data_IF_650579975441
#
_entry.id   IF_650579975441
#
_cell.length_a   1.000
_cell.length_b   1.000
_cell.length_c   1.000
_cell.angle_alpha   90.00
_cell.angle_beta   90.00
_cell.angle_gamma   90.00
#
_symmetry.space_group_name_H-M   'P 1'
#
loop_
_entity.id
_entity.type
_entity.pdbx_description
1 polymer ?
#
# COMPACT_ATOMS: atom_id res chain seq x y z
N UNK A 1 20.30 -9.06 13.50
CA UNK A 1 18.92 -8.75 12.93
C UNK A 1 18.39 -7.62 11.85
N UNK A 2 19.10 -6.76 11.83
CA UNK A 2 18.77 -6.09 10.25
C UNK A 2 18.76 -6.15 9.23
N UNK A 3 20.12 -6.94 8.74
CA UNK A 3 20.22 -7.53 7.34
C UNK A 3 19.16 -8.39 6.79
N UNK A 4 18.53 -9.44 7.94
CA UNK A 4 17.41 -10.09 7.31
C UNK A 4 16.00 -8.84 7.15
N UNK A 5 15.37 -8.05 8.06
CA UNK A 5 14.65 -7.33 7.48
C UNK A 5 15.08 -6.80 5.98
N UNK A 6 16.05 -6.09 6.24
CA UNK A 6 16.39 -5.54 4.72
C UNK A 6 16.22 -6.39 3.63
N UNK A 7 16.42 -7.67 3.45
CA UNK A 7 16.42 -8.46 2.58
C UNK A 7 14.94 -8.52 2.39
N UNK A 8 13.87 -9.25 3.62
CA UNK A 8 12.58 -8.70 3.26
C UNK A 8 11.75 -7.91 2.95
N UNK A 9 12.53 -6.61 2.80
CA UNK A 9 12.08 -5.16 2.28
C UNK A 9 12.42 -5.14 0.62
N UNK A 10 13.31 -5.93 0.84
CA UNK A 10 13.69 -5.56 -0.57
C UNK A 10 12.76 -5.91 -1.87
N UNK A 11 11.95 -6.94 -1.46
CA UNK A 11 10.99 -7.61 -2.57
C UNK A 11 9.63 -7.71 -1.56
N UNK A 12 8.68 -7.11 -2.28
CA UNK A 12 7.34 -7.14 -1.71
C UNK A 12 6.65 -8.22 -1.65
N UNK A 13 6.85 -9.36 -2.38
CA UNK A 13 6.49 -10.56 -2.27
C UNK A 13 6.85 -11.69 -1.22
N UNK A 14 8.39 -11.08 -0.88
CA UNK A 14 8.56 -11.32 0.41
C UNK A 14 7.81 -10.48 2.01
N UNK A 15 7.69 -9.08 1.67
CA UNK A 15 6.89 -8.87 2.33
C UNK A 15 6.02 -9.30 3.18
N UNK A 16 5.00 -9.34 1.58
CA UNK A 16 3.46 -10.11 1.69
C UNK A 16 3.83 -12.00 2.76
N UNK A 17 4.73 -12.29 2.50
CA UNK A 17 4.69 -13.48 3.12
C UNK A 17 5.36 -13.98 4.70
N UNK A 18 6.02 -12.82 4.62
CA UNK A 18 6.93 -12.50 5.93
C UNK A 18 6.52 -11.61 7.05
N UNK A 19 6.02 -10.90 6.37
CA UNK A 19 5.66 -9.51 7.55
C UNK A 19 4.28 -9.56 7.28
N UNK A 20 3.62 -9.12 6.31
CA UNK A 20 1.82 -9.45 6.27
C UNK A 20 1.48 -10.55 6.45
N UNK A 21 2.03 -11.94 6.58
CA UNK A 21 1.71 -12.69 6.84
C UNK A 21 0.66 -13.53 5.98
N UNK A 22 0.47 -13.41 4.34
CA UNK A 22 0.22 -14.23 3.88
C UNK A 22 0.58 -14.45 2.17
N UNK A 23 0.19 -15.01 1.61
CA UNK A 23 0.75 -16.08 0.05
C UNK A 23 0.13 -15.39 -1.06
N UNK A 24 0.71 -14.35 -1.54
CA UNK A 24 0.51 -14.48 -3.42
C UNK A 24 0.04 -14.97 -3.76
N UNK A 25 -1.25 -15.08 -4.77
CA UNK A 25 -1.41 -15.54 -5.86
C UNK A 25 -0.62 -15.47 -6.49
N UNK A 26 -0.28 -16.45 -8.05
CA UNK A 26 0.68 -16.35 -8.91
C UNK A 26 0.03 -14.83 -9.81
N UNK A 27 -1.16 -14.53 -9.94
CA UNK A 27 -1.43 -13.08 -10.49
C UNK A 27 -0.89 -12.37 -9.87
N UNK A 28 -0.90 -12.36 -8.42
CA UNK A 28 -1.12 -10.71 -7.67
C UNK A 28 0.81 -10.92 -7.42
N UNK A 29 1.63 -12.10 -7.86
CA UNK A 29 2.66 -12.23 -7.68
C UNK A 29 3.41 -10.97 -9.24
N UNK A 30 2.61 -11.57 -9.86
CA UNK A 30 2.66 -10.96 -11.72
C UNK A 30 2.19 -9.27 -11.84
N UNK A 31 1.53 -9.39 -10.55
CA UNK A 31 0.87 -7.34 -10.71
C UNK A 31 2.16 -6.91 -9.95
N UNK A 32 2.98 -7.54 -8.56
CA UNK A 32 3.94 -6.92 -8.34
C UNK A 32 5.01 -6.66 -8.95
N UNK A 33 5.48 -7.84 -9.49
CA UNK A 33 6.91 -7.58 -10.71
C UNK A 33 5.92 -6.83 -11.75
N UNK A 34 5.06 -6.35 -11.88
CA UNK A 34 4.32 -5.22 -12.57
C UNK A 34 5.05 -3.74 -12.41
N UNK A 35 4.36 -4.08 -11.32
CA UNK A 35 4.61 -2.64 -10.09
C UNK A 35 5.87 -1.92 -9.74
N UNK A 36 7.21 -3.15 -10.31
CA UNK A 36 8.74 -2.52 -9.81
C UNK A 36 8.80 -2.27 -11.16
N UNK A 37 8.36 -2.53 -12.26
CA UNK A 37 9.25 -1.81 -13.68
C UNK A 37 8.47 -1.34 -14.58
N UNK A 38 7.20 -0.68 -14.31
CA UNK A 38 6.51 -0.16 -15.16
C UNK A 38 6.06 1.02 -13.95
N UNK A 39 6.42 2.21 -14.66
CA UNK A 39 5.66 3.67 -13.86
C UNK A 39 3.75 3.20 -14.33
N UNK A 40 3.53 3.08 -15.14
CA UNK A 40 2.12 3.17 -15.23
C UNK A 40 1.31 1.54 -15.24
N UNK A 41 0.21 1.45 -14.73
CA UNK A 41 -0.26 0.00 -15.02
C UNK A 41 -1.83 -0.04 -15.11
N UNK A 42 -2.25 -0.85 -16.37
CA UNK A 42 -3.79 -1.14 -15.90
C UNK A 42 -3.77 -2.34 -15.76
N UNK A 43 -5.01 -2.44 -14.93
CA UNK A 43 -5.31 -4.05 -14.43
C UNK A 43 -6.61 -4.24 -14.54
N UNK A 44 -7.13 -5.16 -15.71
CA UNK A 44 -8.14 -5.72 -15.76
C UNK A 44 -8.57 -6.82 -14.86
N UNK A 45 -9.05 -6.76 -14.11
CA UNK A 45 -8.98 -7.56 -12.96
C UNK A 45 -10.77 -8.12 -12.64
N UNK A 46 -11.05 -9.35 -12.24
CA UNK A 46 -12.32 -10.30 -12.42
C UNK A 46 -12.70 -9.31 -10.78
N UNK A 47 -14.19 -9.84 -10.36
CA UNK A 47 -14.48 -9.75 -8.90
C UNK A 47 -14.20 -10.57 -7.97
N UNK A 48 -13.74 -10.23 -6.49
CA UNK A 48 -13.68 -11.12 -5.36
C UNK A 48 -12.10 -11.80 -5.74
N UNK A 49 -11.08 -11.84 -6.69
CA UNK A 49 -10.12 -11.93 -6.69
C UNK A 49 -8.82 -11.18 -5.92
N UNK A 50 -9.08 -10.82 -4.24
CA UNK A 50 -8.39 -10.34 -3.57
C UNK A 50 -7.67 -8.98 -3.86
N UNK A 51 -7.74 -8.46 -5.02
CA UNK A 51 -7.29 -6.93 -5.90
C UNK A 51 -7.11 -6.08 -4.62
N UNK A 52 -8.08 -5.77 -3.90
CA UNK A 52 -7.91 -4.41 -3.04
C UNK A 52 -7.00 -4.99 -2.24
N UNK A 53 -6.41 -6.32 -1.51
CA UNK A 53 -5.81 -6.84 -0.33
C UNK A 53 -4.36 -6.67 -0.99
N UNK A 54 -4.15 -6.93 -2.00
CA UNK A 54 -2.89 -7.16 -2.81
C UNK A 54 -2.32 -5.60 -2.89
N UNK A 55 -3.17 -4.84 -3.80
CA UNK A 55 -2.73 -3.41 -3.62
C UNK A 55 -2.49 -2.60 -2.28
N UNK A 56 -3.54 -3.13 -1.23
CA UNK A 56 -2.83 -2.60 0.00
C UNK A 56 -1.44 -2.76 0.27
N UNK A 57 -1.23 -3.89 0.28
CA UNK A 57 0.24 -4.68 0.55
C UNK A 57 1.23 -3.37 -0.04
N UNK A 58 0.92 -3.71 -1.63
CA UNK A 58 2.09 -3.01 -2.47
C UNK A 58 2.25 -2.05 -2.25
N UNK A 59 0.84 -0.89 -1.77
CA UNK A 59 1.10 0.84 -1.35
C UNK A 59 1.97 0.94 0.02
N UNK A 60 1.62 -0.15 0.97
CA UNK A 60 2.33 -0.34 2.11
C UNK A 60 3.74 -0.26 2.11
N UNK A 61 4.19 -1.49 1.17
CA UNK A 61 5.37 -1.89 1.15
C UNK A 61 6.62 -0.57 0.23
N UNK A 62 5.76 0.06 -0.61
CA UNK A 62 6.30 0.64 -1.53
C UNK A 62 6.47 1.98 -0.37
N UNK A 63 5.67 2.57 0.16
CA UNK A 63 5.66 4.09 1.54
C UNK A 63 6.73 3.42 2.94
N UNK A 64 7.30 2.13 2.78
CA UNK A 64 7.99 1.70 3.76
C UNK A 64 9.44 1.80 3.87
N UNK A 65 9.67 1.12 1.97
CA UNK A 65 11.15 1.15 1.23
C UNK A 65 10.97 3.04 0.47
N UNK A 66 10.20 3.47 0.16
CA UNK A 66 10.97 5.09 -0.02
C UNK A 66 9.98 6.11 0.48
N UNK A 67 11.10 6.40 1.56
CA UNK A 67 10.82 7.76 2.09
C UNK A 67 10.47 9.22 1.64
N UNK A 68 9.62 9.84 2.76
CA UNK A 68 9.27 10.74 2.20
C UNK A 68 8.30 10.70 1.01
N UNK A 69 7.78 9.88 0.38
CA UNK A 69 7.03 9.21 -0.77
C UNK A 69 5.65 9.70 0.15
N UNK A 70 4.71 10.57 -1.05
CA UNK A 70 3.71 11.04 -0.94
C UNK A 70 2.06 9.99 -1.84
N UNK A 71 1.84 9.41 -1.25
CA UNK A 71 0.51 8.29 -2.37
C UNK A 71 -0.60 8.63 -2.22
N UNK A 72 -1.64 9.01 -3.26
CA UNK A 72 -3.05 9.46 -3.48
C UNK A 72 -3.35 7.64 -3.82
N UNK A 73 -4.87 7.34 -3.05
CA UNK A 73 -5.79 6.86 -3.48
C UNK A 73 -6.57 7.54 -3.58
N UNK A 74 -7.32 7.46 -4.87
CA UNK A 74 -8.63 7.78 -5.86
C UNK A 74 -9.38 6.72 -5.89
N UNK A 75 -10.81 6.69 -5.63
CA UNK A 75 -11.75 6.06 -6.02
C UNK A 75 -13.40 6.64 -6.43
N UNK A 76 -14.41 5.70 -7.35
CA UNK A 76 -15.24 6.36 -8.01
C UNK A 76 -16.55 6.81 -6.56
N UNK A 77 -15.97 6.06 -5.59
CA UNK A 77 -16.75 6.52 -4.17
C UNK A 77 -15.82 6.80 -2.86
N UNK A 78 -15.97 7.58 -2.25
CA UNK A 78 -15.29 7.61 -1.28
C UNK A 78 -15.45 6.80 0.23
N UNK A 79 -16.05 5.75 0.15
CA UNK A 79 -16.79 4.46 0.65
C UNK A 79 -15.25 3.42 0.50
N UNK A 80 -15.37 3.31 -1.34
CA UNK A 80 -14.17 2.42 -1.25
C UNK A 80 -12.60 3.07 -1.27
N UNK A 81 -12.13 4.08 -1.43
CA UNK A 81 -10.86 4.39 -1.38
C UNK A 81 -11.04 4.71 0.34
N UNK A 82 -11.39 4.79 1.14
CA UNK A 82 -11.22 4.61 2.65
C UNK A 82 -11.14 3.10 2.89
N UNK A 83 -12.05 2.17 2.06
CA UNK A 83 -11.63 0.43 1.99
C UNK A 83 -10.00 0.17 1.92
N UNK A 84 -9.10 0.91 1.52
CA UNK A 84 -7.85 0.43 1.36
C UNK A 84 -7.13 0.92 1.89
N UNK A 85 -7.53 2.28 3.04
CA UNK A 85 -6.35 2.60 4.04
C UNK A 85 -7.31 2.09 5.20
N UNK A 86 -8.31 1.34 5.10
CA UNK A 86 -8.68 0.57 6.06
C UNK A 86 -8.16 -0.59 6.08
N UNK A 87 -7.84 -1.33 4.77
CA UNK A 87 -6.79 -2.40 5.09
C UNK A 87 -5.54 -2.39 5.24
N UNK A 88 -4.94 -1.06 5.09
CA UNK A 88 -3.63 -0.50 5.31
C UNK A 88 -3.63 -1.01 6.92
N UNK A 89 -4.29 0.19 7.69
CA UNK A 89 -4.68 -0.08 8.66
C UNK A 89 -4.20 -1.26 9.35
N UNK A 90 -5.17 -2.45 8.77
CA UNK A 90 -5.07 -3.67 8.95
C UNK A 90 -4.23 -4.63 8.91
N UNK A 91 -2.96 -4.02 8.59
CA UNK A 91 -1.44 -4.62 8.03
C UNK A 91 -0.55 -3.71 8.84
N UNK A 92 -0.89 -2.47 9.29
CA UNK A 92 0.13 -2.08 10.52
C UNK A 92 -0.19 -2.79 11.92
N UNK A 93 -0.85 -3.03 11.89
CA UNK A 93 -0.98 -4.33 13.24
C UNK A 93 -0.13 -5.28 13.46
N UNK A 94 0.81 -5.63 12.10
CA UNK A 94 2.04 -6.67 12.27
C UNK A 94 3.39 -5.83 11.75
N UNK A 95 3.22 -4.89 12.00
CA UNK A 95 4.47 -3.47 11.98
C UNK A 95 4.58 -3.10 13.28
N UNK A 96 5.88 -2.78 13.84
CA UNK A 96 6.38 -2.28 15.28
C UNK A 96 5.71 -1.21 15.32
N UNK A 97 5.15 -0.65 15.85
CA UNK A 97 4.32 0.44 16.67
C UNK A 97 5.39 2.40 15.93
N UNK A 98 6.41 1.34 16.49
CA UNK A 98 7.99 2.92 15.60
C UNK A 98 7.70 3.25 14.59
N UNK A 99 7.03 2.64 13.40
CA UNK A 99 7.23 2.62 12.31
C UNK A 99 6.15 3.66 11.25
N UNK A 100 5.18 3.99 12.40
CA UNK A 100 3.86 4.02 11.78
C UNK A 100 3.26 5.42 13.20
N UNK A 101 2.38 6.34 12.73
CA UNK A 101 1.93 7.14 13.38
C UNK A 101 0.41 6.61 13.62
N UNK A 102 -0.32 6.99 14.58
CA UNK A 102 -1.64 6.49 15.05
C UNK A 102 -2.87 6.17 13.95
N UNK A 103 -3.05 5.09 13.66
CA UNK A 103 -3.77 4.93 12.70
C UNK A 103 -5.16 5.98 12.58
N UNK A 104 -5.19 6.36 10.96
CA UNK A 104 -6.83 7.39 10.75
C UNK A 104 -7.67 6.99 9.74
N UNK A 105 -8.76 7.27 9.68
CA UNK A 105 -9.02 6.42 8.19
C UNK A 105 -9.44 7.20 7.17
N UNK A 106 -8.67 7.68 7.03
CA UNK A 106 -8.48 8.49 5.88
C UNK A 106 -6.89 8.82 5.06
N UNK A 107 -6.01 8.61 6.31
CA UNK A 107 -4.55 8.75 5.76
C UNK A 107 -3.78 7.95 7.13
N UNK A 108 -2.67 7.41 6.43
CA UNK A 108 -1.56 6.59 7.03
C UNK A 108 -0.37 7.77 6.82
N UNK A 109 0.40 7.19 8.03
CA UNK A 109 1.70 8.34 8.31
C UNK A 109 2.26 7.51 8.57
N UNK A 110 3.71 6.90 7.94
CA UNK A 110 4.76 6.49 8.48
C UNK A 110 6.36 7.46 9.42
N UNK A 111 6.60 6.60 10.13
CA UNK A 111 7.82 7.49 10.21
C UNK A 111 8.87 8.07 9.44
N UNK A 112 8.66 7.54 8.39
CA UNK A 112 9.66 7.78 7.75
C UNK A 112 9.88 8.84 6.32
N UNK A 113 8.47 9.56 7.31
CA UNK A 113 7.92 11.00 6.44
C UNK A 113 7.10 10.48 5.10
N UNK A 114 7.05 9.01 4.90
CA UNK A 114 5.54 9.07 3.73
C UNK A 114 4.11 9.00 4.59
N UNK A 115 3.66 9.12 3.43
CA UNK A 115 1.74 9.44 3.67
C UNK A 115 1.13 8.46 2.98
N UNK A 116 0.15 7.82 2.98
CA UNK A 116 -0.73 7.27 2.07
C UNK A 116 -2.09 8.06 2.51
N UNK A 117 -2.49 8.43 1.39
CA UNK A 117 -4.09 9.38 1.86
C UNK A 117 -5.29 8.93 1.03
N UNK A 118 -6.05 9.15 0.99
CA UNK A 118 -7.45 8.68 -0.06
C UNK A 118 -7.86 10.08 -0.13
N UNK A 119 -8.69 10.25 -1.51
CA UNK A 119 -9.23 11.11 -1.50
C UNK A 119 -10.63 10.80 -2.62
N UNK A 120 -11.63 11.94 -2.55
CA UNK A 120 -12.57 11.16 -3.57
C UNK A 120 -12.59 11.54 -4.92
N UNK A 121 -13.03 11.34 -5.58
CA UNK A 121 -12.16 11.39 -7.44
C UNK A 121 -13.39 12.50 -7.38
N UNK A 122 -12.75 13.85 -7.08
CA UNK A 122 -12.73 15.16 -7.64
C UNK A 122 -11.55 15.51 -7.75
N UNK A 123 -11.69 16.62 -9.47
CA UNK A 123 -10.55 16.95 -9.61
C UNK A 123 -9.88 18.16 -8.84
N UNK A 124 -10.46 18.91 -8.07
CA UNK A 124 -10.30 20.13 -7.02
C UNK A 124 -9.64 19.51 -6.07
N UNK A 125 -9.97 18.27 -5.52
CA UNK A 125 -9.48 17.63 -3.95
C UNK A 125 -7.96 16.50 -4.53
N UNK A 126 -8.09 16.62 -5.67
CA UNK A 126 -6.48 16.02 -6.10
C UNK A 126 -5.32 17.31 -6.52
N UNK A 127 -6.02 18.38 -6.89
CA UNK A 127 -4.93 19.55 -7.51
C UNK A 127 -4.48 20.15 -6.05
N UNK A 128 -4.77 20.21 -5.10
CA UNK A 128 -4.10 20.97 -3.70
C UNK A 128 -4.03 20.26 -3.14
N UNK A 129 -3.20 18.98 -2.94
CA UNK A 129 -1.98 18.35 -1.78
C UNK A 129 -0.58 18.30 -2.52
N UNK A 130 -0.01 19.41 -1.89
CA UNK A 130 1.79 19.15 -1.95
C UNK A 130 2.02 18.00 -0.98
#
# INVERSE_FOLDING_TARGET
MKGKITRILSDPILFCKYILDFKPTRYQEDLAYKFLNNQFITARWCRQSGKSHMISALLLWYALTHPNSYIAVVGPSWRQTKLIIRKINGFLTKLPKKWYKKPRKTIVELTNGSRIECFPNNPDTIRGPT
#
